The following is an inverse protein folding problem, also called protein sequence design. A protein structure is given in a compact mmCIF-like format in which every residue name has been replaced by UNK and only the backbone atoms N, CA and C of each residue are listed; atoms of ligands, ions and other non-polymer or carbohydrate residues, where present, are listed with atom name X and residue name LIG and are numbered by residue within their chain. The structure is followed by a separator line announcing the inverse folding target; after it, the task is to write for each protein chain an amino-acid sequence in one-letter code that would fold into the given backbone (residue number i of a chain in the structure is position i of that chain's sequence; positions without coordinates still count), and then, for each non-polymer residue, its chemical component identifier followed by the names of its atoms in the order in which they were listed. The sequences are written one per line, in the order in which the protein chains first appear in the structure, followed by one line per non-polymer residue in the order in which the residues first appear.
data_IF_954975989946
#
_entry.id   IF_954975989946
#
_cell.length_a   1.000
_cell.length_b   1.000
_cell.length_c   1.000
_cell.angle_alpha   90.00
_cell.angle_beta   90.00
_cell.angle_gamma   90.00
#
_symmetry.space_group_name_H-M   'P 1'
#
loop_
_entity.id
_entity.type
_entity.pdbx_description
1 polymer ?
#
# COMPACT_ATOMS: atom_id res chain seq x y z
N UNK A 1 -33.82 1.28 6.12
CA UNK A 1 -32.81 1.75 7.07
C UNK A 1 -31.62 0.32 7.10
N UNK A 2 -30.53 1.41 6.57
CA UNK A 2 -29.63 -0.29 6.44
C UNK A 2 -27.99 1.34 5.97
N UNK A 3 -27.83 1.77 7.03
CA UNK A 3 -26.91 2.71 6.44
C UNK A 3 -25.53 1.81 7.76
N UNK A 4 -24.70 1.57 6.74
CA UNK A 4 -23.26 1.03 7.01
C UNK A 4 -22.68 1.85 7.23
N UNK A 5 -22.00 2.53 8.56
CA UNK A 5 -21.45 3.63 8.53
C UNK A 5 -19.79 3.26 8.43
N UNK A 6 -19.20 4.20 7.38
CA UNK A 6 -17.35 4.16 7.55
C UNK A 6 -16.87 3.76 8.66
N UNK A 7 -16.75 2.56 9.13
CA UNK A 7 -16.36 2.52 10.61
C UNK A 7 -14.94 1.80 10.23
N UNK A 8 -13.71 2.38 11.13
CA UNK A 8 -12.22 2.76 11.16
C UNK A 8 -11.58 1.17 10.74
N UNK A 9 -10.58 1.60 10.11
CA UNK A 9 -9.77 0.28 9.63
C UNK A 9 -9.21 -0.32 11.22
N UNK A 10 -9.21 -1.34 11.26
CA UNK A 10 -8.43 -2.31 12.12
C UNK A 10 -6.94 -2.11 11.79
N UNK A 11 -5.82 -1.99 12.42
CA UNK A 11 -4.55 -2.01 12.41
C UNK A 11 -4.03 -2.96 10.86
N UNK A 12 -3.32 -2.05 9.74
CA UNK A 12 -2.36 -2.95 9.29
C UNK A 12 -0.96 -3.46 9.75
N UNK A 13 -0.78 -4.70 9.50
CA UNK A 13 0.09 -5.24 10.08
C UNK A 13 1.69 -5.13 8.83
N UNK A 14 1.96 -4.53 8.02
CA UNK A 14 2.94 -4.86 6.72
C UNK A 14 4.22 -4.05 7.46
N UNK A 15 5.00 -4.28 6.16
CA UNK A 15 6.30 -4.07 5.89
C UNK A 15 6.89 -4.09 4.69
N UNK A 16 7.19 -3.83 4.28
CA UNK A 16 7.38 -3.96 2.13
C UNK A 16 6.89 -2.52 1.69
N UNK A 17 7.01 -2.88 -0.22
CA UNK A 17 6.53 -1.90 -0.62
C UNK A 17 5.43 -0.65 -0.31
N UNK A 18 4.33 -1.31 -0.21
CA UNK A 18 3.56 -0.48 0.49
C UNK A 18 3.56 -0.75 1.97
N UNK A 19 3.93 -1.94 2.52
CA UNK A 19 4.18 -1.97 3.46
C UNK A 19 5.03 -1.13 4.54
N UNK A 20 5.43 -0.45 4.02
CA UNK A 20 6.35 0.80 4.80
C UNK A 20 5.55 1.77 5.09
N UNK A 21 4.01 1.78 4.52
CA UNK A 21 2.88 2.30 4.91
C UNK A 21 2.18 2.62 6.57
N UNK A 22 2.31 1.77 6.79
CA UNK A 22 1.53 1.04 8.20
C UNK A 22 2.36 1.03 9.80
N UNK A 23 4.18 1.10 9.47
CA UNK A 23 4.85 1.42 10.78
C UNK A 23 5.45 2.46 10.58
N UNK A 24 5.09 3.25 11.47
CA UNK A 24 5.99 4.39 12.80
C UNK A 24 5.95 5.95 11.94
N UNK A 25 4.81 6.68 12.11
CA UNK A 25 5.29 8.48 11.87
C UNK A 25 5.03 8.97 10.95
N UNK A 26 5.05 8.55 9.41
CA UNK A 26 4.84 8.85 8.18
C UNK A 26 3.60 9.17 7.83
N UNK A 27 3.34 7.80 7.74
CA UNK A 27 1.59 7.53 6.61
C UNK A 27 0.59 6.81 7.49
N UNK A 28 1.06 6.46 9.16
CA UNK A 28 -0.18 6.75 9.82
C UNK A 28 -0.41 7.92 10.08
N UNK A 29 0.05 9.03 9.89
CA UNK A 29 -0.28 10.66 9.54
C UNK A 29 -1.45 10.55 8.54
N UNK A 30 -1.15 9.96 7.09
CA UNK A 30 -2.51 10.24 6.22
C UNK A 30 -3.57 9.44 6.21
N UNK A 31 -3.44 7.96 6.81
CA UNK A 31 -4.68 7.15 6.97
C UNK A 31 -5.20 7.92 8.34
N UNK A 32 -4.88 8.10 9.82
CA UNK A 32 -5.21 8.62 10.86
C UNK A 32 -5.54 10.28 10.34
N UNK A 33 -4.91 10.88 9.39
CA UNK A 33 -5.96 12.13 9.17
C UNK A 33 -6.93 12.05 8.63
N UNK A 34 -7.01 10.71 7.32
CA UNK A 34 -8.30 10.13 7.11
C UNK A 34 -9.25 10.03 8.03
N UNK A 35 -9.37 8.80 8.69
CA UNK A 35 -9.91 8.74 10.41
C UNK A 35 -10.42 10.44 10.94
N UNK A 36 -9.52 11.05 11.03
CA UNK A 36 -10.03 12.13 11.33
C UNK A 36 -10.84 13.41 10.54
N UNK A 37 -10.33 13.35 9.53
CA UNK A 37 -11.33 13.85 8.49
C UNK A 37 -12.71 13.30 8.04
N UNK A 38 -12.81 11.96 8.31
CA UNK A 38 -13.89 11.27 8.20
C UNK A 38 -14.75 11.37 9.64
N UNK A 39 -13.87 11.27 10.74
CA UNK A 39 -14.42 11.94 11.77
C UNK A 39 -15.71 12.90 12.20
N UNK A 40 -16.85 12.81 12.13
CA UNK A 40 -18.47 13.68 12.12
C UNK A 40 -17.50 14.96 12.93
N UNK A 41 -16.43 15.07 13.85
CA UNK A 41 -16.35 16.24 14.65
C UNK A 41 -15.43 16.99 13.86
N UNK A 42 -14.91 16.65 12.90
CA UNK A 42 -13.60 17.36 12.23
C UNK A 42 -13.82 18.65 12.10
N UNK A 43 -13.07 19.60 12.76
CA UNK A 43 -13.05 21.27 11.97
C UNK A 43 -12.98 21.56 10.68
N UNK A 44 -12.34 20.72 9.79
CA UNK A 44 -12.43 20.68 8.27
C UNK A 44 -13.91 20.53 7.39
N UNK A 45 -14.77 20.09 8.34
CA UNK A 45 -16.22 19.72 7.26
C UNK A 45 -16.57 20.71 6.10
N UNK A 46 -15.91 21.86 6.58
CA UNK A 46 -16.72 23.25 5.55
C UNK A 46 -15.30 22.87 4.10
N UNK A 47 -14.40 22.35 4.26
CA UNK A 47 -13.24 22.06 3.28
C UNK A 47 -14.03 20.83 1.72
N UNK A 48 -14.46 21.78 1.03
CA UNK A 48 -14.71 20.65 0.24
C UNK A 48 -14.16 19.78 -0.41
N UNK A 49 -12.80 19.83 -0.51
CA UNK A 49 -11.89 19.46 -0.86
C UNK A 49 -10.57 18.90 0.28
N UNK A 50 -10.17 17.65 0.21
CA UNK A 50 -9.50 17.85 1.43
C UNK A 50 -8.31 16.80 0.43
N UNK A 51 -6.82 17.36 0.64
CA UNK A 51 -5.70 16.68 0.02
C UNK A 51 -4.84 16.24 0.97
N UNK A 52 -4.16 15.31 1.25
CA UNK A 52 -2.95 14.42 2.05
C UNK A 52 -1.84 13.94 1.32
N UNK A 53 -0.89 15.02 1.03
CA UNK A 53 0.26 14.32 0.97
C UNK A 53 1.27 13.11 1.65
N UNK A 54 1.75 12.50 0.82
CA UNK A 54 2.88 11.82 1.77
C UNK A 54 4.14 11.12 1.39
N UNK A 55 4.81 11.63 1.43
CA UNK A 55 5.85 11.19 0.09
C UNK A 55 5.86 11.02 -1.18
N UNK A 56 6.14 10.34 -2.18
CA UNK A 56 5.81 10.14 -3.14
C UNK A 56 3.90 9.99 -3.88
N UNK A 57 3.76 9.90 -2.52
CA UNK A 57 1.73 9.22 -2.55
C UNK A 57 0.87 10.61 -2.35
N UNK A 58 0.18 11.17 -2.58
CA UNK A 58 -1.35 12.48 -2.83
C UNK A 58 -2.41 12.08 -2.59
N UNK A 59 -3.66 11.62 -1.52
CA UNK A 59 -4.45 11.54 -1.54
C UNK A 59 -6.25 12.50 -1.27
N UNK A 60 -6.82 12.43 -1.92
CA UNK A 60 -7.88 13.26 -2.34
C UNK A 60 -9.30 12.96 -1.70
N UNK A 61 -9.65 13.48 -1.02
CA UNK A 61 -11.14 13.28 -0.36
C UNK A 61 -11.72 14.78 -1.03
N UNK A 62 -13.36 13.75 -1.40
CA UNK A 62 -14.41 14.48 -1.69
C UNK A 62 -15.41 14.60 -0.54
N UNK A 63 -15.33 15.85 0.43
CA UNK A 63 -15.85 15.79 1.47
C UNK A 63 -17.43 15.36 1.50
N UNK A 64 -18.20 16.19 0.52
CA UNK A 64 -19.61 16.19 0.01
C UNK A 64 -20.17 15.02 -0.38
N UNK A 65 -19.02 13.86 0.05
CA UNK A 65 -20.07 12.88 -0.18
C UNK A 65 -19.42 12.05 1.24
N UNK A 66 -20.64 11.20 2.01
CA UNK A 66 -21.00 10.15 2.75
C UNK A 66 -20.08 8.58 2.67
N UNK A 67 -20.18 8.41 1.52
CA UNK A 67 -19.87 6.84 0.58
C UNK A 67 -18.37 7.41 0.04
N UNK A 68 -17.71 6.25 -0.41
CA UNK A 68 -16.50 6.17 -0.87
C UNK A 68 -17.25 6.66 -2.52
N UNK A 69 -16.10 7.59 -2.84
CA UNK A 69 -16.54 8.59 -4.27
C UNK A 69 -15.93 7.69 -5.78
N UNK A 70 -17.16 7.31 -6.37
CA UNK A 70 -16.68 6.81 -7.91
C UNK A 70 -16.37 7.45 -8.91
N UNK A 71 -15.25 7.24 -9.89
CA UNK A 71 -14.64 8.05 -10.71
C UNK A 71 -15.56 8.70 -11.66
N UNK A 72 -16.58 8.39 -11.79
CA UNK A 72 -18.34 9.12 -12.73
C UNK A 72 -18.38 10.08 -11.61
N UNK A 73 -18.67 9.74 -10.29
CA UNK A 73 -19.20 11.19 -9.38
C UNK A 73 -17.78 12.16 -9.39
N UNK A 74 -16.96 11.91 -9.50
CA UNK A 74 -15.64 12.67 -9.78
C UNK A 74 -15.76 13.72 -11.19
N UNK A 75 -16.63 12.74 -11.87
CA UNK A 75 -16.29 13.26 -13.70
C UNK A 75 -17.44 14.18 -13.86
N UNK A 76 -18.46 14.20 -13.04
CA UNK A 76 -19.47 14.48 -13.00
C UNK A 76 -19.99 16.22 -12.22
N UNK A 77 -18.92 15.86 -10.94
CA UNK A 77 -18.61 17.23 -10.24
C UNK A 77 -17.93 18.14 -11.09
N UNK A 78 -16.51 17.85 -11.67
CA UNK A 78 -15.30 17.92 -12.36
C UNK A 78 -15.14 17.41 -13.34
N UNK A 79 -15.53 17.92 -14.38
CA UNK A 79 -14.97 17.04 -15.89
C UNK A 79 -13.44 17.39 -16.16
N UNK A 80 -13.09 16.14 -16.51
CA UNK A 80 -11.65 16.31 -17.27
C UNK A 80 -10.54 16.56 -15.88
N UNK A 81 -11.42 16.25 -14.59
CA UNK A 81 -10.46 16.03 -13.15
C UNK A 81 -9.17 15.34 -13.55
N UNK A 82 -9.45 13.50 -13.59
CA UNK A 82 -8.51 12.78 -13.49
C UNK A 82 -7.49 13.20 -14.83
N UNK A 83 -7.98 13.12 -15.76
CA UNK A 83 -7.05 13.44 -17.21
C UNK A 83 -6.28 15.02 -16.82
N UNK A 84 -6.82 16.21 -15.85
CA UNK A 84 -5.66 17.24 -15.02
C UNK A 84 -4.84 17.04 -14.54
N UNK A 85 -5.16 15.95 -13.46
CA UNK A 85 -4.28 15.62 -12.42
C UNK A 85 -2.72 14.62 -13.49
N UNK A 86 -3.32 13.85 -14.55
CA UNK A 86 -2.36 13.00 -14.93
C UNK A 86 -1.64 13.77 -16.07
N UNK A 87 -1.72 14.88 -16.73
CA UNK A 87 -1.22 15.83 -17.05
C UNK A 87 -0.29 16.76 -16.75
N UNK A 88 -0.42 16.33 -15.14
CA UNK A 88 1.05 16.76 -14.21
C UNK A 88 2.13 16.26 -14.31
N UNK A 89 3.57 17.04 -14.32
CA UNK A 89 4.54 15.80 -15.10
C UNK A 89 4.84 15.08 -13.58
N UNK A 90 4.50 15.39 -12.46
CA UNK A 90 4.87 14.63 -11.18
C UNK A 90 3.80 13.76 -10.66
N UNK A 91 3.19 13.86 -11.73
CA UNK A 91 1.98 12.33 -11.36
C UNK A 91 2.52 11.62 -13.01
N UNK A 92 2.55 10.20 -12.03
CA UNK A 92 2.83 9.00 -13.24
C UNK A 92 1.28 8.11 -13.59
N UNK A 93 0.40 7.80 -12.62
CA UNK A 93 -0.96 7.50 -12.69
C UNK A 93 -1.38 7.69 -11.32
N UNK A 94 -2.91 7.56 -11.48
CA UNK A 94 -3.78 8.21 -10.19
C UNK A 94 -4.55 6.57 -10.36
N UNK A 95 -5.12 6.21 -9.15
CA UNK A 95 -5.57 5.32 -8.11
C UNK A 95 -7.29 6.00 -8.18
N UNK A 96 -8.42 5.25 -8.87
CA UNK A 96 -9.73 5.42 -8.64
C UNK A 96 -10.87 4.45 -8.32
N UNK A 97 -11.98 4.79 -7.72
CA UNK A 97 -13.06 3.76 -7.77
C UNK A 97 -13.84 3.71 -8.68
N UNK A 98 -14.08 2.72 -9.32
CA UNK A 98 -15.13 2.69 -10.46
C UNK A 98 -15.95 1.12 -9.60
N UNK A 99 -17.21 1.82 -9.61
CA UNK A 99 -17.58 0.47 -9.10
C UNK A 99 -17.56 -0.33 -7.98
N UNK A 100 -17.38 -1.48 -8.52
CA UNK A 100 -17.23 -2.40 -7.64
C UNK A 100 -15.41 -2.93 -7.73
N UNK A 101 -15.14 -2.20 -8.73
CA UNK A 101 -13.44 -2.18 -9.23
C UNK A 101 -12.56 -0.66 -8.72
N UNK A 102 -11.60 -1.16 -8.95
CA UNK A 102 -10.33 0.00 -8.82
C UNK A 102 -9.74 -0.03 -10.07
N UNK A 103 -9.53 1.38 -10.50
CA UNK A 103 -8.80 1.48 -11.99
C UNK A 103 -7.47 2.30 -11.14
N UNK A 104 -6.75 2.39 -12.19
CA UNK A 104 -5.03 2.49 -12.34
C UNK A 104 -4.91 3.09 -13.44
N UNK A 105 -4.83 4.23 -13.35
CA UNK A 105 -5.13 5.42 -14.85
C UNK A 105 -3.46 6.02 -15.27
N UNK A 106 -3.02 5.58 -16.12
CA UNK A 106 -2.11 6.51 -16.28
C UNK A 106 -2.29 7.36 -17.89
N UNK A 107 -0.94 7.95 -18.46
CA UNK A 107 -1.29 8.50 -19.34
C UNK A 107 -2.00 8.14 -20.84
N UNK A 108 -1.76 6.81 -21.05
CA UNK A 108 -1.25 6.20 -22.39
C UNK A 108 -2.69 4.80 -22.27
N UNK A 109 -3.00 4.54 -21.25
CA UNK A 109 -3.80 2.97 -20.78
C UNK A 109 -4.23 2.84 -19.20
N UNK A 110 -4.90 2.24 -19.01
CA UNK A 110 -5.36 1.71 -17.82
C UNK A 110 -5.38 0.26 -17.53
N UNK A 111 -5.69 0.26 -16.43
CA UNK A 111 -6.00 -1.38 -15.46
C UNK A 111 -6.59 -1.03 -14.84
N UNK A 112 -7.52 -2.38 -14.99
CA UNK A 112 -9.11 -2.78 -13.74
C UNK A 112 -8.43 -3.81 -12.75
N UNK A 113 -8.43 -3.24 -11.70
CA UNK A 113 -7.88 -4.50 -10.38
C UNK A 113 -9.02 -4.57 -10.00
N UNK A 114 -9.56 -6.13 -9.52
CA UNK A 114 -10.39 -6.42 -8.58
C UNK A 114 -9.71 -5.96 -6.84
N UNK A 115 -11.18 -5.65 -6.57
CA UNK A 115 -10.05 -5.54 -4.72
C UNK A 115 -10.07 -6.36 -4.32
N UNK A 116 -9.23 -6.54 -3.10
CA UNK A 116 -9.10 -7.33 -2.48
C UNK A 116 -9.28 -6.61 -0.46
N UNK A 117 -9.73 -7.66 -0.10
CA UNK A 117 -9.63 -7.75 1.54
C UNK A 117 -7.94 -6.94 1.93
N UNK A 118 -8.32 -5.87 2.89
CA UNK A 118 -7.28 -5.18 3.70
C UNK A 118 -6.53 -6.33 4.46
N UNK A 119 -7.01 -7.18 4.78
CA UNK A 119 -6.12 -8.32 5.46
C UNK A 119 -5.84 -9.40 4.42
N UNK A 120 -4.79 -9.57 4.33
CA UNK A 120 -4.39 -11.29 3.81
C UNK A 120 -4.71 -12.02 4.19
N UNK A 121 -4.75 -12.99 3.53
CA UNK A 121 -5.10 -14.76 3.77
C UNK A 121 -3.82 -15.17 3.22
N UNK A 122 -2.69 -15.86 4.26
CA UNK A 122 -1.31 -15.95 4.01
C UNK A 122 -1.25 -17.06 3.56
N UNK A 123 -2.62 -18.16 3.72
CA UNK A 123 -2.42 -19.41 3.49
C UNK A 123 -2.87 -19.88 1.93
N UNK A 124 -2.78 -18.48 1.04
CA UNK A 124 -3.45 -18.76 -0.64
C UNK A 124 -2.09 -18.26 -1.75
N UNK A 125 -1.76 -19.04 -2.12
CA UNK A 125 -0.45 -18.04 -3.31
C UNK A 125 -1.18 -16.86 -3.67
N UNK A 126 -0.30 -15.79 -4.22
CA UNK A 126 -0.89 -14.35 -4.65
C UNK A 126 -1.79 -14.44 -5.38
N UNK A 127 -3.03 -13.76 -5.93
CA UNK A 127 -3.61 -13.32 -6.28
C UNK A 127 -3.42 -12.73 -7.42
N UNK A 128 -4.32 -13.18 -8.75
CA UNK A 128 -4.04 -12.57 -9.87
C UNK A 128 -5.14 -11.42 -9.84
N UNK A 129 -5.02 -10.10 -9.61
CA UNK A 129 -5.96 -9.30 -9.49
C UNK A 129 -6.06 -8.21 -10.46
N UNK A 130 -5.76 -8.28 -12.28
CA UNK A 130 -5.95 -7.18 -13.06
C UNK A 130 -6.90 -8.16 -13.69
N UNK A 131 -7.60 -7.68 -14.04
CA UNK A 131 -9.13 -8.12 -14.92
C UNK A 131 -8.73 -7.56 -16.41
N UNK A 132 -8.32 -6.00 -16.85
CA UNK A 132 -8.39 -6.00 -17.71
C UNK A 132 -7.13 -5.05 -18.13
N UNK A 133 -6.47 -4.51 -18.60
CA UNK A 133 -5.59 -3.43 -19.39
C UNK A 133 -6.22 -3.08 -20.43
N UNK A 134 -6.33 -1.62 -21.02
CA UNK A 134 -6.66 -0.87 -21.98
C UNK A 134 -5.18 0.18 -22.39
N UNK A 135 -4.99 -0.26 -23.13
CA UNK A 135 -3.84 0.91 -23.58
C UNK A 135 -2.34 0.24 -22.95
N UNK A 136 -1.46 1.23 -22.58
CA UNK A 136 -0.54 0.70 -22.12
C UNK A 136 -0.34 0.32 -20.45
N UNK A 137 -0.14 -0.27 -19.68
CA UNK A 137 -0.19 -0.97 -18.13
C UNK A 137 0.05 0.18 -17.87
N UNK A 138 -0.09 0.83 -16.81
CA UNK A 138 0.78 2.03 -15.74
C UNK A 138 2.01 1.15 -15.03
N UNK A 139 1.78 0.13 -14.72
CA UNK A 139 2.32 -0.38 -13.53
C UNK A 139 3.39 -0.99 -14.30
N UNK A 140 4.05 -1.34 -15.52
CA UNK A 140 4.54 -2.25 -15.75
C UNK A 140 5.91 -1.84 -15.94
N UNK A 141 6.05 -0.69 -15.81
CA UNK A 141 7.55 -0.12 -15.52
C UNK A 141 7.89 -0.27 -14.49
N UNK A 142 7.09 -0.42 -13.16
CA UNK A 142 7.25 -0.45 -11.98
C UNK A 142 8.66 -2.05 -12.06
N UNK A 143 9.32 -2.06 -10.64
CA UNK A 143 10.14 -3.49 -10.64
C UNK A 143 9.71 -4.66 -10.27
N UNK A 144 8.42 -4.55 -9.80
CA UNK A 144 7.37 -6.15 -9.71
C UNK A 144 6.01 -5.69 -10.28
N UNK A 145 5.43 -5.57 -10.84
CA UNK A 145 4.05 -4.69 -11.85
C UNK A 145 2.82 -5.59 -10.61
N UNK A 146 3.40 -6.91 -10.87
CA UNK A 146 2.25 -7.73 -10.37
C UNK A 146 2.21 -7.75 -8.74
N UNK A 147 3.02 -7.54 -7.99
CA UNK A 147 3.28 -7.32 -6.43
C UNK A 147 2.64 -5.99 -6.41
N UNK A 148 3.03 -4.64 -6.76
CA UNK A 148 2.29 -3.45 -6.85
C UNK A 148 0.75 -3.36 -7.48
N UNK A 149 0.42 -4.32 -8.11
CA UNK A 149 -0.81 -4.44 -8.58
C UNK A 149 -2.18 -4.99 -7.03
N UNK A 150 -1.12 -6.10 -6.63
CA UNK A 150 -2.10 -6.60 -5.34
C UNK A 150 -1.99 -5.73 -4.30
N UNK A 151 -0.87 -4.93 -3.91
CA UNK A 151 -0.84 -3.95 -3.02
C UNK A 151 -2.15 -2.79 -3.25
N UNK A 152 -1.92 -2.40 -4.52
CA UNK A 152 -2.41 -1.36 -5.05
C UNK A 152 -4.39 -1.72 -4.89
N UNK A 153 -4.79 -3.24 -5.12
CA UNK A 153 -5.90 -3.74 -5.21
C UNK A 153 -6.74 -3.44 -3.12
N UNK A 154 -5.31 -3.99 -2.55
CA UNK A 154 -5.80 -3.70 -1.03
C UNK A 154 -6.00 -2.55 -0.01
N UNK A 155 -5.24 -1.63 -0.87
CA UNK A 155 -5.12 -0.18 -0.17
C UNK A 155 -6.10 0.21 -0.69
N UNK A 156 -6.85 0.51 -2.34
CA UNK A 156 -8.34 0.77 -2.93
C UNK A 156 -9.66 0.54 -1.96
N UNK A 157 -9.40 -0.56 -1.05
CA UNK A 157 -9.99 -1.51 -0.66
C UNK A 157 -10.43 -0.68 0.93
N UNK A 158 -9.66 -0.06 1.49
CA UNK A 158 -9.64 0.40 2.52
C UNK A 158 -10.76 1.75 2.57
N UNK A 159 -11.57 1.63 4.09
CA UNK A 159 -12.39 2.94 4.24
C UNK A 159 -11.86 4.13 4.11
N UNK A 160 -10.77 4.24 4.88
CA UNK A 160 -10.16 5.81 5.04
C UNK A 160 -9.07 6.15 3.51
N UNK A 161 -9.34 5.32 2.59
CA UNK A 161 -8.25 6.17 1.59
C UNK A 161 -8.91 7.37 0.58
N UNK A 162 -8.44 8.12 0.00
CA UNK A 162 -8.87 8.78 -0.91
C UNK A 162 -9.90 8.42 -1.95
N UNK A 163 -10.62 9.41 -2.44
CA UNK A 163 -11.32 9.41 -3.42
C UNK A 163 -10.14 9.12 -4.95
N UNK A 164 -9.49 9.97 -4.98
CA UNK A 164 -8.44 10.23 -6.07
C UNK A 164 -7.00 9.71 -5.05
N UNK A 165 -6.29 8.76 -6.05
CA UNK A 165 -4.52 8.76 -5.38
C UNK A 165 -4.00 8.89 -6.03
N UNK A 166 -2.47 9.81 -6.24
CA UNK A 166 -2.09 9.92 -6.91
C UNK A 166 -0.46 9.72 -6.36
N UNK A 167 0.19 8.96 -7.59
CA UNK A 167 1.32 8.26 -7.21
C UNK A 167 2.56 9.07 -8.04
N UNK A 168 3.86 9.62 -7.52
CA UNK A 168 4.58 10.15 -8.22
C UNK A 168 5.10 9.51 -8.96
N UNK A 169 5.73 10.53 -10.30
CA UNK A 169 6.61 10.25 -11.48
C UNK A 169 7.51 9.43 -10.93
N UNK A 170 8.07 8.67 -11.68
CA UNK A 170 9.87 8.28 -11.66
C UNK A 170 10.83 9.81 -12.40
N UNK A 171 11.67 9.93 -11.78
CA UNK A 171 12.80 10.71 -12.49
C UNK A 171 14.05 10.18 -12.31
N UNK A 172 15.19 10.95 -13.44
CA UNK A 172 16.30 11.22 -13.04
C UNK A 172 16.65 12.64 -12.75
N UNK A 173 17.09 12.73 -11.77
CA UNK A 173 18.12 13.91 -11.13
C UNK A 173 18.31 14.96 -12.41
N UNK A 174 18.45 16.07 -12.53
CA UNK A 174 19.62 16.59 -13.30
C UNK A 174 20.74 17.59 -12.93
N UNK A 175 20.56 17.55 -11.54
CA UNK A 175 21.55 18.07 -10.88
C UNK A 175 21.68 17.67 -9.36
N UNK A 176 22.53 17.48 -8.56
CA UNK A 176 22.90 17.25 -7.47
C UNK A 176 21.76 17.68 -5.98
N UNK A 177 21.16 18.72 -6.50
CA UNK A 177 20.62 19.91 -5.55
C UNK A 177 18.86 19.02 -5.43
N UNK A 178 19.32 18.13 -6.14
CA UNK A 178 17.31 17.71 -6.66
C UNK A 178 17.88 16.31 -6.66
N UNK A 179 19.11 15.30 -6.12
CA UNK A 179 19.43 14.31 -6.02
C UNK A 179 19.56 13.76 -4.18
N UNK A 180 19.33 12.93 -3.93
CA UNK A 180 19.82 12.27 -2.67
C UNK A 180 21.57 12.31 -2.86
N UNK A 181 22.49 12.85 -1.66
CA UNK A 181 23.92 12.31 -1.86
C UNK A 181 24.19 11.44 -2.42
N UNK A 182 25.19 10.87 -3.23
CA UNK A 182 25.52 10.03 -4.38
C UNK A 182 24.43 9.05 -5.19
N UNK A 183 23.67 9.93 -4.99
CA UNK A 183 22.11 8.95 -6.26
C UNK A 183 22.21 9.62 -7.30
N UNK A 184 22.82 10.73 -7.72
CA UNK A 184 22.46 12.03 -9.10
C UNK A 184 21.87 10.71 -10.07
N UNK A 185 22.30 9.77 -10.76
CA UNK A 185 22.27 9.13 -11.55
C UNK A 185 21.09 8.36 -11.40
N UNK A 186 20.52 8.01 -10.57
CA UNK A 186 19.24 7.18 -9.80
C UNK A 186 18.22 7.26 -10.65
N UNK A 187 17.37 6.70 -10.43
CA UNK A 187 15.83 6.88 -10.16
C UNK A 187 15.33 7.33 -9.25
N UNK A 188 14.78 8.44 -9.58
CA UNK A 188 13.91 8.96 -7.96
C UNK A 188 12.41 9.35 -8.46
N UNK A 189 11.53 9.74 -6.95
CA UNK A 189 10.21 9.09 -7.57
C UNK A 189 9.85 10.82 -6.92
N UNK A 190 9.02 11.94 -7.66
CA UNK A 190 8.57 12.73 -7.37
C UNK A 190 8.00 12.95 -6.07
N UNK A 191 7.99 13.16 -5.31
CA UNK A 191 7.22 13.67 -3.72
C UNK A 191 6.88 14.56 -3.92
N UNK A 192 5.49 14.65 -3.42
CA UNK A 192 4.55 16.23 -3.41
C UNK A 192 4.32 16.46 -2.05
N UNK A 193 5.85 16.45 -1.17
CA UNK A 193 6.12 16.67 -0.12
C UNK A 193 7.80 17.06 0.06
N UNK A 194 7.90 18.51 0.41
CA UNK A 194 9.13 18.92 0.85
C UNK A 194 10.15 17.84 1.84
N UNK A 195 10.47 17.17 1.20
CA UNK A 195 11.44 15.97 2.22
C UNK A 195 11.86 15.09 0.68
N UNK A 196 13.69 15.58 1.08
CA UNK A 196 14.55 14.92 0.27
C UNK A 196 14.47 13.13 0.17
N UNK A 197 14.28 12.72 1.52
CA UNK A 197 14.29 11.49 1.81
C UNK A 197 12.86 11.09 2.16
N UNK A 198 12.06 10.21 1.00
CA UNK A 198 10.48 9.57 1.32
C UNK A 198 10.44 8.67 1.63
N UNK A 199 9.01 8.06 1.90
CA UNK A 199 8.80 6.27 1.77
C UNK A 199 7.48 6.17 0.93
N UNK A 200 7.02 5.16 0.53
CA UNK A 200 6.15 4.77 -0.16
C UNK A 200 5.84 4.79 -1.44
N UNK A 201 7.12 4.90 -2.33
CA UNK A 201 7.25 4.50 -3.58
C UNK A 201 6.28 2.61 -3.69
N UNK A 202 6.20 2.39 -4.97
CA UNK A 202 6.07 1.34 -5.16
C UNK A 202 6.96 0.54 -6.07
N UNK A 203 8.24 1.14 -5.83
CA UNK A 203 9.59 0.71 -6.61
C UNK A 203 10.61 1.19 -5.88
N UNK A 204 12.05 0.97 -6.19
CA UNK A 204 13.11 1.33 -5.93
C UNK A 204 13.35 0.83 -4.84
N UNK A 205 14.96 1.27 -4.24
CA UNK A 205 15.46 -0.17 -3.03
C UNK A 205 14.83 -0.36 -1.97
N UNK A 206 13.89 0.64 -1.54
CA UNK A 206 12.94 0.18 -0.20
C UNK A 206 12.16 -0.97 -0.48
N UNK A 207 11.93 -1.46 -2.06
CA UNK A 207 10.90 -2.02 -2.54
C UNK A 207 11.86 -3.81 -1.56
N UNK A 208 13.10 -3.77 -1.36
CA UNK A 208 13.60 -5.12 -1.15
C UNK A 208 14.09 -5.31 0.37
N UNK A 209 13.52 -5.49 0.86
CA UNK A 209 14.23 -6.29 2.35
C UNK A 209 14.60 -7.24 2.88
N UNK A 210 16.02 -6.85 3.58
CA UNK A 210 16.91 -7.75 3.86
C UNK A 210 16.90 -8.29 5.29
N UNK A 211 17.35 -9.69 5.75
CA UNK A 211 17.18 -10.29 7.09
C UNK A 211 18.60 -10.65 7.24
N UNK A 212 18.64 -10.23 8.27
CA UNK A 212 20.60 -10.62 9.08
C UNK A 212 20.28 -11.70 10.01
N UNK A 213 20.50 -12.83 9.67
CA UNK A 213 20.71 -13.77 11.20
C UNK A 213 22.08 -14.16 11.32
N UNK A 214 22.18 -15.10 12.45
CA UNK A 214 23.06 -15.99 12.50
C UNK A 214 23.57 -17.08 11.47
N UNK A 215 24.59 -16.92 11.39
CA UNK A 215 25.26 -18.15 9.85
C UNK A 215 24.66 -19.49 10.00
N UNK A 216 24.50 -19.97 11.52
CA UNK A 216 23.89 -21.34 11.62
C UNK A 216 22.24 -21.29 12.14
N UNK A 217 21.63 -20.29 11.90
CA UNK A 217 19.84 -20.16 11.73
C UNK A 217 19.61 -20.26 10.16
N UNK A 218 18.97 -20.94 9.48
CA UNK A 218 18.00 -21.02 8.31
C UNK A 218 16.69 -20.64 8.94
N UNK A 219 16.46 -19.14 7.23
CA UNK A 219 15.26 -19.01 7.64
C UNK A 219 14.42 -19.35 6.30
N UNK A 220 13.13 -19.69 6.03
CA UNK A 220 12.63 -19.91 5.01
C UNK A 220 11.95 -18.83 4.77
N UNK A 221 12.08 -17.86 3.86
CA UNK A 221 11.34 -17.32 3.42
C UNK A 221 10.42 -17.41 2.16
N UNK A 222 10.62 -17.95 1.34
CA UNK A 222 10.38 -18.76 -0.13
C UNK A 222 8.66 -18.15 -0.17
N UNK A 223 7.68 -18.32 0.79
CA UNK A 223 6.42 -17.72 0.64
C UNK A 223 6.57 -16.39 1.21
N UNK A 224 7.30 -15.41 1.50
CA UNK A 224 6.90 -14.20 2.47
C UNK A 224 6.70 -13.43 1.11
N UNK A 225 6.18 -12.59 0.60
CA UNK A 225 5.43 -11.76 -0.14
C UNK A 225 5.28 -10.35 -0.05
N UNK A 226 4.79 -10.31 1.30
CA UNK A 226 4.31 -9.22 2.19
C UNK A 226 4.87 -9.57 3.36
N UNK A 227 5.38 -8.19 4.34
CA UNK A 227 6.01 -8.34 5.51
C UNK A 227 5.11 -8.61 6.56
N UNK A 228 3.67 -8.80 6.34
CA UNK A 228 2.95 -9.21 7.32
C UNK A 228 3.02 -10.74 7.81
N UNK A 229 3.74 -11.26 6.75
CA UNK A 229 4.06 -12.85 6.40
C UNK A 229 5.08 -13.18 7.47
N UNK A 230 5.95 -11.99 7.58
CA UNK A 230 7.22 -11.67 8.53
C UNK A 230 7.47 -12.20 10.15
N UNK A 231 6.17 -11.58 10.57
CA UNK A 231 5.65 -11.78 11.58
C UNK A 231 5.57 -13.28 12.09
N UNK A 232 4.60 -14.36 11.32
CA UNK A 232 5.09 -15.83 11.19
C UNK A 232 6.24 -16.55 11.47
N UNK A 233 7.22 -16.25 10.93
CA UNK A 233 8.69 -16.36 10.57
C UNK A 233 9.25 -16.18 11.49
N UNK A 234 9.19 -14.41 11.79
CA UNK A 234 9.69 -14.23 12.95
C UNK A 234 9.53 -15.17 14.66
N UNK A 235 8.46 -15.17 14.66
CA UNK A 235 7.08 -15.83 15.77
C UNK A 235 7.70 -17.29 16.51
N UNK A 236 8.27 -17.86 14.56
CA UNK A 236 8.57 -19.48 14.77
C UNK A 236 9.93 -19.74 14.99
N UNK A 237 10.91 -18.60 14.89
CA UNK A 237 12.26 -19.03 15.11
C UNK A 237 12.59 -18.28 16.36
N UNK A 238 11.53 -18.06 17.34
CA UNK A 238 11.65 -17.72 18.68
C UNK A 238 11.71 -18.64 19.97
N UNK A 239 12.91 -18.40 20.64
CA UNK A 239 13.70 -19.68 21.45
C UNK A 239 12.57 -19.92 22.24
N UNK A 240 11.35 -20.53 22.56
CA UNK A 240 10.15 -20.40 23.67
C UNK A 240 9.36 -21.87 23.10
N UNK A 241 9.13 -22.00 21.48
CA UNK A 241 8.02 -22.83 20.49
C UNK A 241 8.97 -23.88 20.43
N UNK A 242 10.20 -23.67 19.84
CA UNK A 242 10.78 -24.88 19.36
C UNK A 242 11.26 -25.93 20.97
N UNK A 243 11.61 -25.28 21.96
CA UNK A 243 11.16 -26.17 23.16
C UNK A 243 10.46 -26.22 23.61
N UNK A 244 9.07 -25.82 23.58
CA UNK A 244 7.43 -26.50 23.60
C UNK A 244 7.38 -27.78 23.22
N UNK A 245 7.55 -28.10 21.49
CA UNK A 245 7.12 -28.58 20.74
C UNK A 245 7.98 -30.33 21.24
N UNK A 246 9.34 -29.73 21.41
CA UNK A 246 9.94 -30.96 22.26
C UNK A 246 9.78 -31.39 23.34
N UNK A 247 9.42 -30.89 24.46
CA UNK A 247 8.58 -31.91 25.72
C UNK A 247 7.56 -32.03 25.68
N UNK A 248 7.06 -31.70 24.81
CA UNK A 248 5.23 -32.83 24.41
C UNK A 248 5.49 -34.07 23.98
N UNK A 249 6.34 -33.74 22.75
CA UNK A 249 6.99 -35.11 21.86
C UNK A 249 7.81 -36.21 22.52
N UNK A 250 8.68 -35.49 23.56
CA UNK A 250 9.42 -36.29 25.17
C UNK A 250 8.53 -36.42 25.55
N UNK A 251 7.43 -36.19 26.28
CA UNK A 251 5.70 -36.56 27.47
C UNK A 251 5.47 -37.38 26.71
N UNK A 252 4.85 -37.51 25.31
CA UNK A 252 4.60 -38.66 24.51
C UNK A 252 5.36 -40.10 24.67
N UNK A 253 6.46 -39.86 24.50
CA UNK A 253 7.39 -40.90 24.37
C UNK A 253 7.66 -41.99 25.76
N UNK A 254 7.33 -40.98 27.30
CA UNK A 254 7.89 -41.17 28.59
C UNK A 254 6.69 -42.29 29.02
N UNK A 255 5.29 -41.72 28.20
CA UNK A 255 4.17 -42.51 28.41
C UNK A 255 3.85 -43.64 27.39
N UNK A 256 4.91 -44.06 26.49
CA UNK A 256 4.50 -45.12 25.25
C UNK A 256 5.58 -46.26 26.29
N UNK A 257 6.20 -45.44 26.85
CA UNK A 257 7.84 -46.28 27.11
C UNK A 257 6.94 -47.23 29.01
N UNK A 258 6.09 -47.30 29.39
CA UNK A 258 5.58 -47.72 30.70
C UNK A 258 4.31 -48.48 30.16
N UNK A 259 4.58 -49.84 29.54
CA UNK A 259 3.41 -50.76 29.35
C UNK A 259 4.28 -52.04 29.62
#
# INVERSE_FOLDING_TARGET
SGQTPRLGTTWLRTWGRIGAWALELGTSGAIRLGERILDEHSPSRDQGIVVISCGPLAQIWLRSATEPVHRHVIEARCAGFVDAVLNHPAVDFVMVRSDDRLQVIGRNGEVTLRPLPAVPDHSQPMPNVVEQVIGTNPLAHLDEPEVSAVQLARLGAMNATGDVICFGASLVPASPKDSVPGSLRQAHFWSFERQLGTHATLSGDQAYPFLITPSDLEVNVSNVIEASQLNDVLVALAPGRAGRLKREADRVDERGATC
#
